data_IF_323788655788
#
_entry.id   IF_323788655788
#
_cell.length_a   1.000
_cell.length_b   1.000
_cell.length_c   1.000
_cell.angle_alpha   90.00
_cell.angle_beta   90.00
_cell.angle_gamma   90.00
#
_symmetry.space_group_name_H-M   'P 1'
#
loop_
_entity.id
_entity.type
_entity.pdbx_description
1 polymer ?
#
# COMPACT_ATOMS: atom_id res chain seq x y z
N UNK A 1 -13.83 10.10 -13.77
CA UNK A 1 -13.01 9.79 -12.69
C UNK A 1 -13.10 8.58 -11.61
N UNK A 2 -12.50 7.51 -11.67
CA UNK A 2 -13.12 6.67 -10.85
C UNK A 2 -11.82 6.48 -9.35
N UNK A 3 -12.68 6.51 -8.33
CA UNK A 3 -11.71 6.58 -7.01
C UNK A 3 -12.08 5.24 -6.23
N UNK A 4 -11.10 4.60 -5.66
CA UNK A 4 -11.60 2.94 -5.32
C UNK A 4 -10.84 2.60 -3.91
N UNK A 5 -10.98 2.01 -3.01
CA UNK A 5 -10.38 2.07 -1.80
C UNK A 5 -10.58 0.62 -1.51
N UNK A 6 -10.11 -0.24 -0.30
CA UNK A 6 -9.60 -1.01 0.21
C UNK A 6 -8.78 -1.55 1.45
N UNK A 7 -9.66 -2.03 2.30
CA UNK A 7 -8.74 -2.50 4.12
C UNK A 7 -7.93 -3.67 3.43
N UNK A 8 -6.89 -3.64 4.27
CA UNK A 8 -6.49 -5.09 4.13
C UNK A 8 -5.39 -5.26 5.09
N UNK A 9 -5.00 -6.02 5.70
CA UNK A 9 -4.40 -6.33 6.79
C UNK A 9 -2.93 -6.24 6.93
N UNK A 10 -2.11 -6.01 7.69
CA UNK A 10 -0.27 -5.69 7.26
C UNK A 10 0.19 -7.67 7.88
N UNK A 11 0.02 -8.58 7.35
CA UNK A 11 0.59 -9.80 7.60
C UNK A 11 1.65 -10.42 7.74
N UNK A 12 2.96 -9.59 7.36
CA UNK A 12 4.08 -9.62 7.42
C UNK A 12 4.24 -9.27 8.75
N UNK A 13 5.58 -9.71 9.33
CA UNK A 13 6.36 -10.18 10.31
C UNK A 13 6.83 -8.00 11.15
N UNK A 14 7.41 -7.68 9.61
CA UNK A 14 8.20 -6.62 10.03
C UNK A 14 7.44 -5.30 9.75
N UNK A 15 6.27 -5.52 9.12
CA UNK A 15 5.47 -4.48 9.02
C UNK A 15 6.08 -3.52 7.51
N UNK A 16 5.35 -2.40 7.41
CA UNK A 16 5.52 -1.80 6.51
C UNK A 16 7.02 -1.11 6.93
N UNK A 17 8.54 -1.89 6.91
CA UNK A 17 9.77 -1.62 6.85
C UNK A 17 10.10 -0.95 5.49
N UNK A 18 11.34 -0.54 6.08
CA UNK A 18 11.68 0.23 4.57
C UNK A 18 12.26 -0.95 3.51
N UNK A 19 12.39 -2.14 3.44
CA UNK A 19 12.64 -3.10 2.08
C UNK A 19 10.68 -3.08 1.71
N UNK A 20 9.99 -3.14 2.69
CA UNK A 20 8.63 -3.28 2.09
C UNK A 20 7.70 -2.13 1.59
N UNK A 21 8.52 -1.54 2.43
CA UNK A 21 7.61 0.38 1.76
C UNK A 21 8.66 0.56 0.35
N UNK A 22 9.67 0.34 0.12
CA UNK A 22 9.92 0.45 -1.30
C UNK A 22 9.94 -0.75 -2.24
N UNK A 23 9.15 -1.68 -1.55
CA UNK A 23 8.49 -2.80 -2.63
C UNK A 23 7.18 -2.39 -3.20
N UNK A 24 6.36 -1.90 -2.63
CA UNK A 24 5.19 -1.09 -2.53
C UNK A 24 5.57 -0.03 -3.27
N UNK A 25 6.41 1.18 -3.19
CA UNK A 25 6.48 2.14 -3.77
C UNK A 25 6.49 1.61 -5.41
N UNK A 26 7.56 0.24 -5.55
CA UNK A 26 8.18 -0.14 -7.09
C UNK A 26 7.05 -0.28 -7.62
N UNK A 27 6.04 -0.96 -6.83
CA UNK A 27 4.40 -1.57 -7.32
C UNK A 27 3.28 -0.60 -7.62
N UNK A 28 3.21 0.33 -6.51
CA UNK A 28 2.80 1.54 -6.84
C UNK A 28 3.04 2.33 -7.94
N UNK A 29 4.53 2.94 -8.18
CA UNK A 29 4.77 3.65 -9.26
C UNK A 29 4.85 3.05 -11.21
N UNK A 30 4.30 1.65 -11.28
CA UNK A 30 4.63 0.82 -12.51
C UNK A 30 3.26 1.07 -12.62
N UNK A 31 1.91 1.39 -12.31
CA UNK A 31 0.65 1.53 -12.23
C UNK A 31 -0.11 2.66 -12.65
N UNK A 32 -0.82 2.59 -13.54
CA UNK A 32 -1.29 3.94 -14.29
C UNK A 32 -2.69 4.59 -13.36
N UNK A 33 -2.63 4.53 -11.73
CA UNK A 33 -3.47 5.38 -10.79
C UNK A 33 -2.68 5.61 -9.87
N UNK A 34 -3.15 6.86 -9.25
CA UNK A 34 -2.83 7.68 -8.26
C UNK A 34 -3.25 6.78 -6.97
N UNK A 35 -1.82 6.31 -6.37
CA UNK A 35 -2.23 5.34 -5.03
C UNK A 35 -1.59 6.28 -3.86
N UNK A 36 -2.75 6.08 -2.87
CA UNK A 36 -2.56 6.84 -1.29
C UNK A 36 -2.76 5.69 -0.24
N UNK A 37 -1.90 5.86 0.82
CA UNK A 37 -2.61 4.75 1.96
C UNK A 37 -2.51 5.73 2.86
N UNK A 38 -3.28 4.82 3.90
CA UNK A 38 -4.22 5.44 5.17
C UNK A 38 -3.95 4.16 6.28
N UNK A 39 -3.81 4.95 7.84
CA UNK A 39 -3.22 4.06 8.75
C UNK A 39 -3.94 5.29 9.65
N UNK A 40 -5.28 5.29 10.73
CA UNK A 40 -5.94 5.66 11.71
C UNK A 40 -5.37 7.55 10.95
N UNK A 41 -5.95 7.47 10.39
CA UNK A 41 -6.55 9.06 9.91
C UNK A 41 -5.50 9.78 9.32
N UNK A 42 -4.11 9.27 9.08
CA UNK A 42 -2.92 9.58 8.31
C UNK A 42 -2.87 9.01 6.92
N UNK A 43 -2.51 9.86 5.83
CA UNK A 43 -2.90 9.63 4.60
C UNK A 43 -1.45 9.93 4.09
N UNK A 44 -0.61 8.55 3.47
CA UNK A 44 0.45 9.29 2.71
C UNK A 44 0.43 8.84 1.08
N UNK A 45 1.65 9.19 0.54
CA UNK A 45 1.58 9.12 -0.94
C UNK A 45 2.03 7.69 -0.96
N UNK A 46 1.45 6.71 -1.63
CA UNK A 46 1.79 5.30 -2.13
C UNK A 46 3.12 4.97 -3.24
N UNK A 47 3.64 6.36 -3.37
CA UNK A 47 4.97 6.39 -3.94
C UNK A 47 6.00 7.21 -3.26
N UNK A 48 5.84 6.96 -1.87
CA UNK A 48 6.67 7.91 -0.72
C UNK A 48 7.35 7.00 -0.13
N UNK A 49 8.31 6.16 0.06
CA UNK A 49 8.98 5.18 0.85
C UNK A 49 9.14 6.04 2.42
N UNK A 50 9.12 6.91 2.65
CA UNK A 50 8.85 7.75 3.90
C UNK A 50 7.90 8.03 4.40
N UNK A 51 7.08 8.27 3.51
CA UNK A 51 5.32 8.56 4.14
C UNK A 51 5.33 7.22 4.19
N UNK A 52 4.86 5.58 3.40
CA UNK A 52 4.56 4.66 4.06
C UNK A 52 5.40 4.18 5.64
N UNK A 53 6.85 4.39 5.57
CA UNK A 53 7.33 4.16 6.97
C UNK A 53 7.32 5.16 8.46
N UNK A 54 6.45 6.19 7.57
CA UNK A 54 6.02 6.87 9.16
C UNK A 54 4.46 6.92 9.50
N UNK A 55 3.74 5.59 8.52
CA UNK A 55 2.38 5.48 8.75
C UNK A 55 2.64 4.33 9.98
N UNK A 56 3.80 3.67 10.22
CA UNK A 56 4.05 2.74 11.38
C UNK A 56 3.56 1.68 11.39
N UNK A 57 2.63 1.36 9.94
CA UNK A 57 2.08 -0.01 9.89
C UNK A 57 2.88 -1.33 10.71
N UNK A 58 2.33 -1.94 11.58
CA UNK A 58 3.01 -2.94 12.17
C UNK A 58 1.99 -4.25 11.65
N UNK A 59 2.72 -5.60 12.23
CA UNK A 59 1.68 -7.18 11.81
C UNK A 59 0.90 -6.53 12.54
N UNK A 60 -0.34 -7.06 12.42
CA UNK A 60 -1.44 -6.93 12.56
C UNK A 60 -2.40 -5.64 12.41
N UNK A 61 -2.16 -4.85 12.00
CA UNK A 61 -2.22 -3.46 11.99
C UNK A 61 -3.11 -3.69 10.50
N UNK A 62 -4.45 -2.21 10.47
CA UNK A 62 -5.13 -2.36 8.92
C UNK A 62 -4.32 -1.37 8.02
N UNK A 63 -4.26 -1.45 6.82
CA UNK A 63 -3.92 -0.02 6.47
C UNK A 63 -5.34 -0.27 5.33
N UNK A 64 -5.60 1.43 4.75
CA UNK A 64 -6.46 1.23 3.77
C UNK A 64 -5.77 1.84 2.33
N UNK A 65 -5.37 1.39 1.19
CA UNK A 65 -5.31 2.06 0.21
C UNK A 65 -6.13 2.22 -0.80
N UNK A 66 -5.88 3.37 -1.52
CA UNK A 66 -6.57 4.37 -2.17
C UNK A 66 -6.35 4.54 -3.67
N UNK A 67 -7.05 3.91 -4.41
CA UNK A 67 -6.26 4.35 -5.68
C UNK A 67 -7.49 5.00 -6.96
N UNK A 68 -7.11 5.66 -7.47
CA UNK A 68 -7.61 6.88 -8.41
C UNK A 68 -6.92 6.96 -9.95
N UNK A 69 -7.50 7.03 -10.75
CA UNK A 69 -7.68 6.97 -12.52
C UNK A 69 -8.24 5.48 -13.05
N UNK A 70 -7.51 5.69 -14.15
CA UNK A 70 -8.16 5.03 -15.42
C UNK A 70 -8.04 3.32 -14.63
N UNK A 71 -6.80 2.85 -14.13
CA UNK A 71 -6.76 1.68 -14.12
C UNK A 71 -6.48 1.41 -12.14
N UNK A 72 -7.54 2.51 -11.99
CA UNK A 72 -7.72 2.12 -10.07
C UNK A 72 -8.07 0.75 -9.59
N UNK A 73 -9.16 -0.15 -10.54
CA UNK A 73 -9.13 -1.15 -9.90
C UNK A 73 -8.44 -2.09 -9.98
N UNK A 74 -7.47 -2.48 -11.24
CA UNK A 74 -6.01 -3.34 -11.46
C UNK A 74 -4.95 -2.81 -10.38
N UNK A 75 -4.51 -1.40 -10.42
CA UNK A 75 -3.98 -1.02 -9.34
C UNK A 75 -4.43 -1.32 -8.02
N UNK A 76 -5.43 -1.25 -7.33
CA UNK A 76 -5.73 -2.12 -5.84
C UNK A 76 -5.59 -3.43 -5.92
N UNK A 77 -6.21 -4.10 -6.91
CA UNK A 77 -5.90 -5.50 -6.30
C UNK A 77 -4.24 -6.06 -6.80
N UNK A 78 -3.43 -5.55 -7.29
CA UNK A 78 -2.32 -5.42 -7.59
C UNK A 78 -1.42 -5.14 -6.18
N UNK A 79 -2.07 -4.16 -5.60
CA UNK A 79 -1.27 -4.02 -4.44
C UNK A 79 -1.84 -4.71 -3.06
N UNK A 80 -3.07 -4.59 -2.72
CA UNK A 80 -3.56 -5.77 -2.17
C UNK A 80 -3.05 -7.31 -1.73
N UNK A 81 -2.95 -7.70 -3.38
CA UNK A 81 -2.08 -9.05 -3.57
C UNK A 81 -0.71 -8.80 -3.05
N UNK A 82 0.28 -7.83 -3.11
CA UNK A 82 1.28 -7.81 -2.63
C UNK A 82 1.55 -7.72 -1.34
N UNK A 83 0.43 -6.87 -0.59
CA UNK A 83 0.14 -6.93 1.12
C UNK A 83 0.48 -8.10 1.90
N UNK A 84 -0.98 -8.99 0.50
CA UNK A 84 -1.39 -10.45 1.41
C UNK A 84 -0.54 -11.38 1.28
N UNK A 85 0.30 -11.24 0.48
CA UNK A 85 2.04 -11.80 0.26
C UNK A 85 2.92 -11.54 1.03
N UNK A 86 2.49 -10.67 2.01
CA UNK A 86 3.46 -10.87 2.73
C UNK A 86 5.05 -9.50 2.34
N UNK A 87 4.81 -9.20 1.08
CA UNK A 87 5.75 -8.55 0.54
C UNK A 87 7.05 -9.62 -0.12
N UNK A 88 6.54 -10.90 0.14
CA UNK A 88 7.49 -11.79 -0.26
C UNK A 88 8.37 -12.23 1.00
N UNK A 89 7.87 -12.11 1.45
CA UNK A 89 9.14 -12.09 3.20
C UNK A 89 8.13 -13.42 3.57
N UNK A 90 9.11 -14.38 4.13
CA UNK A 90 8.72 -15.45 5.15
C UNK A 90 7.82 -15.02 6.12
#
# INVERSE_FOLDING_TARGET
MTAVSRQVAITNKRGLHARASAKFVAAASALDATIEVEKDGNRVCGTSIMGLMMLGAAMGDTITIHAEGQSAEQALDSLVALVGDRFGED
#
